data_IF_909926098009
#
_entry.id   IF_909926098009
#
_cell.length_a   1.000
_cell.length_b   1.000
_cell.length_c   1.000
_cell.angle_alpha   90.00
_cell.angle_beta   90.00
_cell.angle_gamma   90.00
#
_symmetry.space_group_name_H-M   'P 1'
#
loop_
_entity.id
_entity.type
_entity.pdbx_description
1 polymer ?
#
# COMPACT_ATOMS: atom_id res chain seq x y z
N UNK A 1 1.89 4.04 25.34
CA UNK A 1 1.94 4.68 23.66
C UNK A 1 1.62 4.29 22.87
N UNK A 2 0.81 4.64 21.99
CA UNK A 2 -0.13 3.99 21.09
C UNK A 2 0.53 4.26 19.76
N UNK A 3 1.31 4.18 18.97
CA UNK A 3 2.16 3.45 18.12
C UNK A 3 1.41 2.64 17.21
N UNK A 4 0.46 3.21 16.09
CA UNK A 4 -0.16 2.42 15.13
C UNK A 4 1.22 1.28 14.07
N UNK A 5 1.40 0.44 14.55
CA UNK A 5 1.98 -0.91 13.85
C UNK A 5 1.58 -0.71 12.33
N UNK A 6 2.31 -0.45 11.36
CA UNK A 6 1.76 -0.79 9.80
C UNK A 6 2.18 -2.26 9.56
N UNK A 7 0.77 -2.69 9.23
CA UNK A 7 0.56 -3.95 8.69
C UNK A 7 1.36 -4.68 7.50
N UNK A 8 2.25 -3.98 6.85
CA UNK A 8 3.04 -4.40 5.82
C UNK A 8 4.44 -3.91 5.91
N UNK A 9 5.04 -4.59 5.73
CA UNK A 9 6.64 -4.00 5.65
C UNK A 9 7.31 -3.92 3.98
N UNK A 10 8.35 -2.90 3.69
CA UNK A 10 9.07 -3.20 2.89
C UNK A 10 9.60 -4.34 2.18
N UNK A 11 9.34 -4.28 0.79
CA UNK A 11 9.60 -5.67 0.20
C UNK A 11 8.54 -6.79 0.47
N UNK A 12 7.16 -6.71 0.61
CA UNK A 12 6.59 -7.72 1.22
C UNK A 12 5.38 -7.13 -0.24
N UNK A 13 5.12 -8.16 -0.43
CA UNK A 13 3.92 -8.52 -1.81
C UNK A 13 2.66 -8.30 -1.30
N UNK A 14 1.91 -7.37 -1.72
CA UNK A 14 0.38 -6.84 -1.39
C UNK A 14 -0.20 -7.12 -2.67
N UNK A 15 -1.69 -6.89 -2.46
CA UNK A 15 -2.56 -6.50 -3.66
C UNK A 15 -3.54 -5.14 -3.22
N UNK A 16 -4.11 -4.93 -3.59
CA UNK A 16 -4.74 -3.48 -4.02
C UNK A 16 -6.05 -4.15 -4.07
N UNK A 17 -6.86 -3.62 -3.22
CA UNK A 17 -8.36 -4.29 -3.14
C UNK A 17 -8.86 -3.07 -4.03
N UNK A 18 -9.51 -3.65 -4.82
CA UNK A 18 -10.69 -2.85 -6.05
C UNK A 18 -11.63 -2.29 -5.36
N UNK A 19 -11.64 -0.60 -6.18
CA UNK A 19 -12.65 0.00 -5.13
C UNK A 19 -12.59 1.54 -6.28
N UNK A 20 -13.23 2.38 -6.09
CA UNK A 20 -13.87 3.99 -6.82
C UNK A 20 -12.30 4.38 -6.84
N UNK A 21 -11.43 4.80 -5.74
CA UNK A 21 -10.36 5.05 -5.56
C UNK A 21 -9.25 4.60 -6.40
N UNK A 22 -8.98 3.56 -6.92
CA UNK A 22 -7.92 2.62 -7.24
C UNK A 22 -8.26 2.36 -8.69
N UNK A 23 -9.24 2.55 -8.98
CA UNK A 23 -9.53 2.07 -10.94
C UNK A 23 -8.66 0.67 -10.88
N UNK A 24 -8.27 0.51 -12.20
CA UNK A 24 -7.99 -0.93 -12.96
C UNK A 24 -6.95 -1.08 -12.15
N UNK A 25 -6.62 -1.15 -10.87
CA UNK A 25 -5.24 -1.71 -10.29
C UNK A 25 -5.82 -2.65 -10.25
N UNK A 26 -4.87 -4.03 -10.73
CA UNK A 26 -4.65 -5.66 -10.61
C UNK A 26 -3.40 -5.90 -10.61
N UNK A 27 -2.69 -7.43 -9.91
CA UNK A 27 -2.10 -7.73 -9.77
C UNK A 27 -1.19 -7.70 -8.36
N UNK A 28 -0.31 -8.49 -8.51
CA UNK A 28 0.76 -8.02 -7.81
C UNK A 28 1.58 -7.09 -7.18
N UNK A 29 1.68 -6.00 -6.05
CA UNK A 29 2.12 -5.22 -5.64
C UNK A 29 2.85 -5.22 -4.88
N UNK A 30 4.39 -4.38 -4.80
CA UNK A 30 5.53 -4.80 -3.96
C UNK A 30 5.58 -3.67 -3.26
N UNK A 31 5.31 -3.51 -1.37
CA UNK A 31 5.91 -2.26 -1.01
C UNK A 31 7.21 -1.97 -1.10
N UNK A 32 6.84 -0.65 -1.50
CA UNK A 32 8.32 0.09 -2.15
C UNK A 32 9.23 0.80 -0.52
N UNK A 33 8.23 1.24 0.33
CA UNK A 33 8.18 2.49 1.25
C UNK A 33 6.84 2.07 2.40
N UNK A 34 7.65 2.23 3.41
CA UNK A 34 6.04 2.32 4.15
C UNK A 34 6.44 3.73 4.43
N UNK A 35 5.17 4.29 4.33
CA UNK A 35 5.02 6.16 4.88
C UNK A 35 4.57 5.76 6.17
N UNK A 36 5.01 7.19 6.65
CA UNK A 36 4.30 7.58 8.14
C UNK A 36 3.13 7.04 8.30
N UNK A 37 2.35 7.59 9.25
CA UNK A 37 0.87 7.23 9.76
C UNK A 37 0.78 9.14 9.78
N UNK A 38 -0.30 9.31 9.23
CA UNK A 38 -1.15 10.88 9.04
C UNK A 38 -2.47 10.24 9.24
N UNK A 39 -3.44 11.22 10.47
CA UNK A 39 -4.39 11.41 10.68
C UNK A 39 -5.01 10.01 10.79
N UNK A 40 -4.03 9.25 11.67
CA UNK A 40 -4.29 7.65 12.35
C UNK A 40 -4.21 6.62 10.97
N UNK A 41 -3.44 6.69 10.20
CA UNK A 41 -3.79 6.04 8.91
C UNK A 41 -2.56 5.62 8.52
N UNK A 42 -2.01 4.26 8.08
CA UNK A 42 -1.11 4.12 7.68
C UNK A 42 -0.67 3.79 6.00
N UNK A 43 -0.07 4.56 5.63
CA UNK A 43 0.12 4.79 4.21
C UNK A 43 1.12 3.98 3.79
N UNK A 44 1.52 3.59 2.09
CA UNK A 44 2.66 2.25 1.64
C UNK A 44 2.77 3.38 0.24
N UNK A 45 3.65 2.91 -0.11
CA UNK A 45 4.48 3.55 -1.70
C UNK A 45 4.38 2.36 -1.92
N UNK A 46 3.58 1.81 -3.19
CA UNK A 46 4.06 0.27 -3.64
C UNK A 46 3.67 0.59 -5.04
N UNK A 47 4.28 -0.35 -5.61
CA UNK A 47 5.08 -0.56 -7.02
C UNK A 47 4.37 -1.79 -7.78
N UNK A 48 4.08 -1.86 -8.75
CA UNK A 48 3.61 -2.53 -9.48
C UNK A 48 4.43 -3.55 -10.12
N UNK A 49 4.24 -4.99 -9.82
CA UNK A 49 5.14 -6.32 -10.94
C UNK A 49 4.65 -6.23 -11.97
N UNK A 50 4.27 -5.72 -12.59
CA UNK A 50 3.70 -5.61 -13.84
C UNK A 50 4.30 -4.59 -14.82
N UNK A 51 3.81 -3.46 -14.21
CA UNK A 51 4.54 -2.23 -15.26
C UNK A 51 5.19 -1.09 -14.57
N UNK A 52 5.63 -1.59 -13.25
CA UNK A 52 6.86 -0.61 -12.12
C UNK A 52 6.14 0.30 -12.20
N UNK A 53 4.84 0.77 -12.25
CA UNK A 53 4.31 2.30 -11.56
C UNK A 53 4.32 1.84 -10.57
N UNK A 54 4.87 3.26 -10.40
CA UNK A 54 3.93 3.77 -8.56
C UNK A 54 3.35 4.05 -8.02
N UNK A 55 2.26 3.95 -6.57
CA UNK A 55 1.33 4.66 -6.05
C UNK A 55 1.66 4.77 -5.09
N UNK A 56 0.57 5.49 -3.91
CA UNK A 56 0.58 5.61 -2.74
C UNK A 56 -0.69 5.40 -2.26
N UNK A 57 -1.05 4.20 -1.13
CA UNK A 57 -2.15 3.53 -0.69
C UNK A 57 -2.56 3.41 0.41
N UNK A 58 -3.15 3.94 1.14
CA UNK A 58 -3.44 3.58 2.54
C UNK A 58 -3.74 2.23 2.80
N UNK A 59 -3.26 1.70 4.36
CA UNK A 59 -3.58 0.38 4.12
C UNK A 59 -4.44 -0.33 3.99
N UNK A 60 -5.94 0.46 4.25
CA UNK A 60 -7.22 -0.33 4.23
C UNK A 60 -7.12 -0.78 2.29
N UNK A 61 -6.43 -0.04 1.50
CA UNK A 61 -6.90 -0.52 0.09
C UNK A 61 -5.82 -1.51 -0.57
N UNK A 62 -5.11 -2.18 0.48
CA UNK A 62 -4.24 -2.91 0.43
C UNK A 62 -4.32 -4.52 1.34
N UNK A 63 -4.17 -5.30 0.45
CA UNK A 63 -4.15 -7.05 1.31
C UNK A 63 -3.08 -7.48 1.57
#
# INVERSE_FOLDING_TARGET
MATTAHKFKAGQTVRVVPGPNVGNARGSFKVVRVLPTEHGINQYRIKSDTDGHERVVTESQVD
#
